data_IF_372691182281
#
_entry.id   IF_372691182281
#
_cell.length_a   1.000
_cell.length_b   1.000
_cell.length_c   1.000
_cell.angle_alpha   90.00
_cell.angle_beta   90.00
_cell.angle_gamma   90.00
#
_symmetry.space_group_name_H-M   'P 1'
#
loop_
_entity.id
_entity.type
_entity.pdbx_description
1 polymer ?
#
# COMPACT_ATOMS: atom_id res chain seq x y z
N UNK A 1 41.21 -19.53 60.87
CA UNK A 1 41.47 -20.89 60.23
C UNK A 1 39.76 -20.75 60.05
N UNK A 2 39.34 -20.31 58.83
CA UNK A 2 38.53 -20.15 58.49
C UNK A 2 37.36 -21.65 57.55
N UNK A 3 36.06 -21.95 57.86
CA UNK A 3 35.49 -23.07 57.40
C UNK A 3 35.06 -22.50 56.14
N UNK A 4 35.37 -22.87 54.78
CA UNK A 4 34.79 -22.53 53.45
C UNK A 4 33.89 -23.45 53.20
N UNK A 5 32.73 -22.69 53.49
CA UNK A 5 30.95 -23.17 53.06
C UNK A 5 30.88 -22.81 51.63
N UNK A 6 30.66 -23.83 50.82
CA UNK A 6 30.37 -24.06 49.60
C UNK A 6 29.15 -23.72 49.19
N UNK A 7 28.51 -23.03 49.15
CA UNK A 7 27.00 -22.08 48.86
C UNK A 7 26.39 -22.95 47.21
N UNK A 8 25.37 -23.48 46.89
CA UNK A 8 25.24 -23.54 45.93
C UNK A 8 24.27 -22.83 45.39
N UNK A 9 24.59 -22.39 43.64
CA UNK A 9 24.19 -21.37 43.01
C UNK A 9 23.45 -21.95 42.76
N UNK A 10 21.70 -21.36 43.16
CA UNK A 10 20.30 -21.84 42.49
C UNK A 10 20.15 -20.62 41.37
N UNK A 11 20.75 -20.77 40.63
CA UNK A 11 20.64 -20.31 38.74
C UNK A 11 19.80 -20.56 37.78
N UNK A 12 19.41 -21.94 38.18
CA UNK A 12 19.19 -22.62 36.85
C UNK A 12 17.67 -23.22 37.09
N UNK A 13 16.82 -22.56 37.89
CA UNK A 13 15.11 -23.24 37.73
C UNK A 13 14.44 -22.80 36.17
N UNK A 14 14.35 -21.73 35.86
CA UNK A 14 14.02 -20.65 34.87
C UNK A 14 14.37 -21.07 33.52
N UNK A 15 15.98 -21.57 33.28
CA UNK A 15 16.09 -22.04 31.75
C UNK A 15 16.23 -23.10 32.25
N UNK A 16 15.83 -24.06 32.63
CA UNK A 16 15.31 -25.53 32.81
C UNK A 16 13.56 -25.46 32.21
N UNK A 17 12.94 -24.64 32.67
CA UNK A 17 11.89 -24.56 32.04
C UNK A 17 11.34 -23.89 30.59
N UNK A 18 11.99 -23.36 30.31
CA UNK A 18 11.90 -22.72 28.77
C UNK A 18 12.42 -24.00 27.95
N UNK A 19 13.54 -24.78 28.25
CA UNK A 19 14.00 -25.43 27.33
C UNK A 19 13.17 -26.61 26.79
N UNK A 20 11.95 -26.98 28.08
CA UNK A 20 11.19 -28.04 27.29
C UNK A 20 10.04 -27.61 26.34
N UNK A 21 10.32 -26.01 25.89
CA UNK A 21 9.29 -25.54 24.54
C UNK A 21 10.64 -25.46 23.64
N UNK A 22 11.88 -25.83 23.62
CA UNK A 22 12.89 -25.92 22.87
C UNK A 22 13.81 -27.07 22.02
N UNK A 23 12.67 -28.21 22.64
CA UNK A 23 13.08 -29.73 22.63
C UNK A 23 12.15 -29.98 21.17
N UNK A 24 12.78 -30.87 20.50
CA UNK A 24 12.24 -31.40 19.21
C UNK A 24 12.24 -30.26 17.95
N UNK A 25 13.08 -29.50 18.05
CA UNK A 25 13.11 -28.76 16.88
C UNK A 25 13.34 -29.92 15.55
N UNK A 26 12.78 -29.41 14.72
CA UNK A 26 12.74 -30.07 12.97
C UNK A 26 14.57 -29.94 12.69
N UNK A 27 14.82 -30.75 12.72
CA UNK A 27 16.12 -31.41 11.81
C UNK A 27 16.26 -31.39 10.81
N UNK A 28 17.05 -30.52 9.71
CA UNK A 28 16.41 -30.58 8.03
C UNK A 28 18.25 -30.59 7.89
N UNK A 29 19.18 -31.21 8.43
CA UNK A 29 20.31 -31.07 7.90
C UNK A 29 21.65 -31.96 9.24
N UNK A 30 22.72 -32.32 9.06
CA UNK A 30 23.64 -32.91 9.86
C UNK A 30 24.50 -32.01 10.60
N UNK A 31 24.53 -30.83 11.15
CA UNK A 31 25.03 -29.64 11.83
C UNK A 31 25.27 -30.74 13.40
N UNK A 32 26.15 -31.59 13.19
CA UNK A 32 26.61 -32.58 14.25
C UNK A 32 28.17 -32.04 14.77
N UNK A 33 28.66 -32.03 13.55
CA UNK A 33 29.93 -31.71 14.01
C UNK A 33 30.75 -30.18 14.60
N UNK A 34 31.13 -29.94 15.17
CA UNK A 34 31.55 -28.42 15.83
C UNK A 34 32.62 -28.16 15.78
N UNK A 35 33.50 -29.17 14.24
CA UNK A 35 34.69 -28.95 13.67
C UNK A 35 34.59 -27.82 12.78
N UNK A 36 35.14 -26.68 13.25
CA UNK A 36 35.44 -25.28 12.13
C UNK A 36 35.93 -26.04 11.07
N UNK A 37 35.39 -26.13 9.74
CA UNK A 37 36.07 -26.26 8.67
C UNK A 37 37.18 -25.29 8.24
N UNK A 38 38.23 -26.00 8.04
CA UNK A 38 39.55 -25.43 8.01
C UNK A 38 39.70 -24.71 6.97
N UNK A 39 38.82 -24.39 5.98
CA UNK A 39 39.15 -23.31 4.85
C UNK A 39 38.50 -22.12 5.26
N UNK A 40 38.59 -20.95 5.46
CA UNK A 40 38.49 -19.69 5.92
C UNK A 40 38.15 -19.12 4.42
N UNK A 41 38.42 -19.81 3.32
CA UNK A 41 37.85 -19.65 2.02
C UNK A 41 35.97 -19.70 2.03
N UNK A 42 35.73 -18.19 1.57
CA UNK A 42 33.86 -18.20 1.92
C UNK A 42 33.36 -19.07 0.30
N UNK A 43 32.37 -18.56 0.09
CA UNK A 43 31.18 -19.14 -1.29
C UNK A 43 32.24 -19.27 -2.33
N UNK A 44 33.27 -20.77 -3.19
CA UNK A 44 33.76 -20.28 -3.95
C UNK A 44 32.78 -19.65 -5.34
N UNK A 45 33.53 -19.18 -6.12
CA UNK A 45 33.26 -18.78 -7.62
C UNK A 45 32.74 -20.12 -8.61
N UNK A 46 31.69 -20.12 -8.77
CA UNK A 46 31.30 -21.00 -9.54
C UNK A 46 32.01 -20.50 -11.28
N UNK A 47 32.21 -21.51 -11.78
CA UNK A 47 32.98 -20.76 -13.38
C UNK A 47 32.27 -22.08 -14.23
N UNK A 48 31.51 -22.11 -15.41
CA UNK A 48 30.74 -22.76 -16.12
C UNK A 48 31.66 -22.94 -17.22
N UNK A 49 32.41 -24.35 -17.57
CA UNK A 49 33.43 -24.88 -18.33
C UNK A 49 32.32 -25.47 -19.61
N UNK A 50 30.79 -25.42 -19.53
CA UNK A 50 29.49 -25.44 -20.48
C UNK A 50 28.97 -24.39 -20.82
N UNK A 51 28.31 -24.82 -21.82
CA UNK A 51 27.42 -23.29 -22.36
C UNK A 51 25.94 -23.87 -21.37
N UNK A 52 25.53 -22.80 -21.24
CA UNK A 52 24.64 -22.63 -19.49
C UNK A 52 23.77 -21.85 -20.41
N UNK A 53 23.85 -21.51 -21.47
CA UNK A 53 22.36 -21.23 -22.50
C UNK A 53 21.31 -21.72 -22.27
N UNK A 54 19.95 -21.27 -21.75
CA UNK A 54 18.76 -21.55 -21.36
C UNK A 54 18.18 -22.57 -22.85
N UNK A 55 17.49 -23.84 -22.71
CA UNK A 55 16.80 -24.24 -23.80
C UNK A 55 16.30 -23.32 -24.91
N UNK A 56 16.76 -23.45 -26.28
CA UNK A 56 15.74 -22.72 -27.24
C UNK A 56 14.36 -22.65 -27.19
N UNK A 57 13.68 -23.36 -26.97
CA UNK A 57 12.24 -23.04 -26.83
C UNK A 57 11.67 -22.62 -25.37
N UNK A 58 12.47 -21.86 -24.52
CA UNK A 58 11.79 -21.42 -22.93
C UNK A 58 12.27 -20.41 -22.82
N UNK A 59 11.48 -19.35 -23.45
CA UNK A 59 11.28 -18.03 -24.22
C UNK A 59 10.43 -17.01 -23.24
N UNK A 60 11.25 -16.58 -21.96
CA UNK A 60 10.86 -15.98 -20.95
C UNK A 60 9.70 -14.65 -21.93
N UNK A 61 8.72 -14.08 -22.28
CA UNK A 61 7.77 -12.98 -22.52
C UNK A 61 7.09 -12.52 -22.02
N UNK A 62 7.21 -11.10 -21.84
CA UNK A 62 6.64 -10.11 -20.91
C UNK A 62 5.17 -9.96 -22.04
N UNK A 63 3.97 -9.81 -21.59
CA UNK A 63 3.10 -8.89 -22.01
C UNK A 63 2.63 -7.48 -22.40
N UNK A 64 3.08 -6.97 -23.36
CA UNK A 64 3.08 -5.20 -23.69
C UNK A 64 2.00 -4.68 -23.21
N UNK A 65 0.50 -5.49 -23.81
CA UNK A 65 -0.45 -4.83 -23.33
C UNK A 65 -0.60 -4.05 -21.96
N UNK A 66 -1.53 -3.19 -21.81
CA UNK A 66 -1.17 -2.04 -20.08
C UNK A 66 -2.26 -3.23 -20.14
N UNK A 67 -2.27 -3.08 -18.25
CA UNK A 67 -3.03 -3.91 -17.40
C UNK A 67 -4.27 -3.60 -17.55
N UNK A 68 -5.11 -2.12 -17.72
CA UNK A 68 -6.29 -1.90 -17.84
C UNK A 68 -7.12 -2.02 -18.92
N UNK A 69 -6.12 -1.66 -20.30
CA UNK A 69 -6.60 -2.43 -21.77
C UNK A 69 -7.03 -3.86 -21.65
N UNK A 70 -6.20 -4.86 -20.89
CA UNK A 70 -6.37 -6.15 -20.84
C UNK A 70 -7.30 -6.79 -20.14
N UNK A 71 -7.51 -5.93 -19.05
CA UNK A 71 -9.14 -6.08 -18.11
C UNK A 71 -10.20 -5.38 -19.13
N UNK A 72 -10.13 -4.52 -19.64
CA UNK A 72 -11.55 -4.26 -20.33
C UNK A 72 -11.93 -5.34 -21.61
N UNK A 73 -10.65 -5.74 -22.14
CA UNK A 73 -11.06 -6.44 -23.47
C UNK A 73 -11.30 -7.93 -22.83
N UNK A 74 -11.10 -8.47 -21.98
CA UNK A 74 -11.23 -9.75 -21.20
C UNK A 74 -12.90 -9.31 -20.73
N UNK A 75 -13.31 -8.33 -20.28
CA UNK A 75 -14.47 -8.13 -19.71
C UNK A 75 -15.90 -7.69 -21.06
N UNK A 76 -15.13 -7.22 -21.66
CA UNK A 76 -15.53 -7.02 -23.26
C UNK A 76 -16.30 -8.59 -23.83
N UNK A 77 -15.39 -9.43 -24.04
CA UNK A 77 -15.53 -11.34 -24.72
C UNK A 77 -16.53 -10.92 -23.69
N UNK A 78 -16.28 -10.81 -22.61
CA UNK A 78 -17.24 -11.84 -21.39
C UNK A 78 -18.43 -11.11 -21.65
N UNK A 79 -18.73 -10.08 -21.75
CA UNK A 79 -20.01 -9.70 -22.18
C UNK A 79 -21.04 -9.98 -23.42
N UNK A 80 -20.18 -10.25 -24.62
CA UNK A 80 -20.60 -10.67 -25.73
C UNK A 80 -21.00 -11.97 -26.03
N UNK A 81 -20.39 -12.71 -25.40
CA UNK A 81 -20.33 -14.79 -25.69
C UNK A 81 -21.67 -14.52 -24.32
N UNK A 82 -22.39 -13.63 -23.50
CA UNK A 82 -23.70 -14.30 -22.80
C UNK A 82 -24.81 -14.34 -23.44
N UNK A 83 -24.63 -13.78 -24.80
CA UNK A 83 -26.33 -13.46 -25.39
C UNK A 83 -26.72 -14.69 -26.00
N UNK A 84 -27.51 -15.70 -25.51
CA UNK A 84 -28.17 -16.66 -25.74
C UNK A 84 -27.80 -17.76 -24.67
N UNK A 85 -29.27 -18.14 -23.86
CA UNK A 85 -30.72 -18.41 -24.21
C UNK A 85 -31.12 -18.57 -23.04
N UNK A 86 -32.41 -18.21 -23.16
CA UNK A 86 -33.70 -18.89 -22.05
C UNK A 86 -34.38 -17.51 -21.66
N UNK A 87 -35.59 -16.86 -21.85
CA UNK A 87 -36.25 -15.56 -21.58
C UNK A 87 -37.20 -16.90 -20.50
N UNK A 88 -37.18 -16.51 -19.28
CA UNK A 88 -37.91 -17.41 -18.01
C UNK A 88 -37.55 -16.88 -16.80
N UNK A 89 -38.86 -16.01 -16.37
CA UNK A 89 -39.61 -15.59 -15.41
C UNK A 89 -38.70 -16.28 -14.50
N UNK A 90 -38.90 -15.77 -13.04
CA UNK A 90 -39.56 -14.26 -12.37
C UNK A 90 -38.61 -13.37 -11.58
N UNK A 91 -39.28 -12.62 -10.42
CA UNK A 91 -38.68 -11.95 -9.40
C UNK A 91 -38.95 -12.06 -8.37
N UNK A 92 -38.02 -11.85 -7.24
CA UNK A 92 -38.41 -12.17 -5.79
C UNK A 92 -36.79 -11.71 -5.06
N UNK A 93 -36.41 -11.32 -4.88
CA UNK A 93 -36.25 -10.44 -3.44
C UNK A 93 -36.07 -11.20 -2.24
N UNK A 94 -35.63 -10.92 -0.99
CA UNK A 94 -35.58 -11.56 -0.01
C UNK A 94 -34.16 -12.21 0.67
N UNK A 95 -32.95 -11.50 0.89
CA UNK A 95 -32.50 -11.70 2.45
C UNK A 95 -32.15 -12.71 3.11
N UNK A 96 -30.51 -12.79 3.27
CA UNK A 96 -30.29 -13.46 4.29
C UNK A 96 -28.62 -12.48 4.94
N UNK A 97 -28.76 -11.55 5.68
CA UNK A 97 -28.50 -11.05 7.04
C UNK A 97 -26.66 -11.13 6.66
N UNK A 98 -25.97 -10.07 7.09
CA UNK A 98 -26.46 -9.05 8.19
C UNK A 98 -25.98 -7.74 7.97
N UNK A 99 -27.28 -6.84 8.30
CA UNK A 99 -27.08 -5.17 8.57
C UNK A 99 -26.03 -5.01 10.26
N UNK A 100 -25.37 -4.14 10.16
CA UNK A 100 -24.97 -3.29 11.34
C UNK A 100 -24.76 -1.86 10.90
N UNK A 101 -25.65 -0.80 10.78
CA UNK A 101 -25.76 0.00 11.76
C UNK A 101 -24.89 1.32 11.27
N UNK A 102 -25.30 2.45 11.33
CA UNK A 102 -24.82 3.83 10.91
C UNK A 102 -24.23 4.54 12.40
N UNK A 103 -23.28 4.31 12.52
CA UNK A 103 -23.16 5.29 14.06
C UNK A 103 -22.13 6.61 13.48
N UNK A 104 -22.85 7.47 13.18
CA UNK A 104 -22.15 9.05 13.18
C UNK A 104 -22.29 9.50 14.57
N UNK A 105 -21.22 9.72 15.46
CA UNK A 105 -21.08 10.98 16.15
C UNK A 105 -19.42 10.66 16.77
N UNK A 106 -18.98 12.46 16.63
CA UNK A 106 -18.11 12.74 16.90
C UNK A 106 -17.26 12.45 17.89
N UNK A 107 -16.12 12.27 18.18
CA UNK A 107 -15.07 13.00 19.21
C UNK A 107 -13.41 13.20 18.62
N UNK A 108 -12.90 14.51 18.83
CA UNK A 108 -11.84 14.94 18.13
C UNK A 108 -10.95 14.58 19.67
N UNK A 109 -9.29 15.05 18.83
CA UNK A 109 -8.12 14.82 19.28
C UNK A 109 -7.36 13.52 19.42
N UNK A 110 -6.43 13.20 18.77
CA UNK A 110 -4.97 12.62 19.18
C UNK A 110 -4.00 13.04 18.30
N UNK A 111 -3.25 14.05 18.16
CA UNK A 111 -1.53 14.54 17.57
C UNK A 111 -1.05 13.62 17.73
N UNK A 112 -0.57 13.16 16.53
CA UNK A 112 0.71 13.09 16.06
C UNK A 112 1.40 13.72 15.01
N UNK A 113 2.70 14.55 15.21
CA UNK A 113 3.10 15.66 14.26
C UNK A 113 3.90 15.29 13.37
N UNK A 114 3.47 16.30 12.46
CA UNK A 114 4.68 16.36 11.12
C UNK A 114 5.54 16.49 11.17
N UNK A 115 6.79 15.79 10.63
CA UNK A 115 8.07 16.47 10.03
C UNK A 115 8.25 16.79 8.77
N UNK A 116 8.40 18.09 8.26
CA UNK A 116 9.19 18.12 7.00
C UNK A 116 9.24 19.79 7.12
N UNK A 117 10.78 19.97 7.20
CA UNK A 117 10.24 21.97 7.74
C UNK A 117 10.83 22.49 6.32
N UNK A 118 9.62 23.51 6.50
CA UNK A 118 9.91 24.48 5.46
C UNK A 118 10.63 25.05 5.67
N UNK A 119 11.75 25.70 4.17
CA UNK A 119 12.80 26.74 3.82
C UNK A 119 12.07 28.29 3.78
N UNK A 120 12.57 29.13 4.29
CA UNK A 120 12.69 30.72 4.46
C UNK A 120 12.45 30.90 2.67
N UNK A 121 11.40 32.15 2.68
CA UNK A 121 11.39 33.71 3.09
C UNK A 121 10.41 34.15 3.79
N UNK A 122 10.08 34.97 4.32
CA UNK A 122 9.34 36.27 4.84
C UNK A 122 9.87 37.48 3.45
N UNK A 123 8.57 38.00 2.88
CA UNK A 123 8.84 39.51 2.49
C UNK A 123 6.62 39.99 2.52
N UNK A 124 6.41 40.54 3.40
CA UNK A 124 5.11 41.03 3.62
C UNK A 124 5.28 42.27 2.76
N UNK A 125 3.67 42.78 2.35
CA UNK A 125 3.43 43.57 1.34
C UNK A 125 1.86 43.98 0.79
N UNK A 126 1.80 44.53 1.75
CA UNK A 126 -0.56 45.38 1.37
C UNK A 126 -0.38 46.06 0.21
N UNK A 127 -2.01 45.27 -0.23
CA UNK A 127 -2.17 46.17 -1.74
C UNK A 127 -3.36 45.57 -1.94
N UNK A 128 -4.21 46.11 -1.73
CA UNK A 128 -6.14 46.56 -2.08
C UNK A 128 -6.38 45.73 -3.84
N UNK A 129 -7.78 45.17 -3.64
CA UNK A 129 -8.47 45.59 -4.63
C UNK A 129 -8.43 43.85 -5.74
N UNK A 130 -9.32 43.23 -5.28
CA UNK A 130 -10.39 42.44 -5.77
C UNK A 130 -10.46 41.80 -6.96
N UNK A 131 -9.35 41.65 -7.26
CA UNK A 131 -8.83 40.72 -8.84
C UNK A 131 -8.21 39.22 -8.54
N UNK A 132 -9.08 38.79 -7.42
CA UNK A 132 -8.58 36.92 -7.28
C UNK A 132 -8.24 36.88 -8.93
N UNK A 133 -6.76 36.36 -8.84
CA UNK A 133 -6.44 36.59 -10.76
C UNK A 133 -6.80 35.55 -11.14
N UNK A 134 -7.78 35.60 -12.68
CA UNK A 134 -7.39 34.87 -13.35
C UNK A 134 -6.32 33.51 -13.80
N UNK A 135 -5.29 33.66 -12.94
CA UNK A 135 -4.13 32.49 -12.99
C UNK A 135 -4.01 31.91 -11.88
N UNK A 136 -5.16 32.23 -11.00
CA UNK A 136 -4.78 31.24 -9.44
C UNK A 136 -5.99 30.18 -9.68
N UNK A 137 -7.11 30.16 -10.64
CA UNK A 137 -7.93 28.81 -10.60
C UNK A 137 -6.90 28.07 -11.89
N UNK A 138 -5.94 28.20 -12.13
CA UNK A 138 -5.29 27.86 -13.45
C UNK A 138 -4.23 26.39 -12.52
N UNK A 139 -3.93 27.05 -11.73
CA UNK A 139 -2.81 26.21 -10.82
C UNK A 139 -3.67 25.15 -10.11
N UNK A 140 -4.50 25.41 -9.19
CA UNK A 140 -5.57 24.64 -8.89
C UNK A 140 -5.74 23.35 -9.15
N UNK A 141 -5.99 22.25 -8.44
CA UNK A 141 -6.15 20.94 -8.83
C UNK A 141 -7.47 20.95 -9.20
N UNK A 142 -8.10 19.90 -9.79
CA UNK A 142 -9.46 20.11 -9.74
C UNK A 142 -10.72 18.92 -8.66
N UNK A 143 -10.06 18.59 -7.48
CA UNK A 143 -10.47 18.99 -6.67
C UNK A 143 -10.49 19.88 -5.72
N UNK A 144 -9.53 20.73 -5.54
CA UNK A 144 -9.65 22.52 -5.30
C UNK A 144 -10.78 22.91 -6.10
N UNK A 145 -10.59 23.17 -7.18
CA UNK A 145 -11.72 23.77 -7.84
C UNK A 145 -13.04 23.31 -7.43
N UNK A 146 -13.38 22.02 -7.09
CA UNK A 146 -15.01 21.38 -7.05
C UNK A 146 -15.25 21.62 -5.69
N UNK A 147 -14.40 22.01 -4.82
CA UNK A 147 -14.20 22.13 -3.05
C UNK A 147 -14.70 23.65 -3.80
N UNK A 148 -14.41 24.48 -3.81
CA UNK A 148 -14.84 26.29 -4.16
C UNK A 148 -15.90 25.99 -4.79
N UNK A 149 -16.29 25.67 -5.65
CA UNK A 149 -17.53 25.09 -6.89
C UNK A 149 -18.87 24.82 -5.67
N UNK A 150 -18.48 23.82 -4.38
CA UNK A 150 -19.20 23.47 -3.82
C UNK A 150 -19.55 24.25 -2.51
N UNK A 151 -18.77 25.05 -2.38
CA UNK A 151 -18.66 26.18 -1.25
C UNK A 151 -19.69 26.92 -1.67
N UNK A 152 -19.71 27.26 -2.99
CA UNK A 152 -20.41 28.31 -4.01
C UNK A 152 -21.63 28.41 -3.64
N UNK A 153 -22.06 26.81 -4.10
CA UNK A 153 -23.52 26.38 -4.18
C UNK A 153 -23.76 25.86 -5.63
N UNK A 154 -22.22 25.84 -6.42
CA UNK A 154 -22.47 25.93 -7.71
C UNK A 154 -22.66 24.28 -8.14
N UNK A 155 -22.77 23.86 -9.50
CA UNK A 155 -22.29 22.60 -9.86
C UNK A 155 -20.41 21.62 -10.10
N UNK A 156 -20.32 21.09 -9.30
CA UNK A 156 -18.75 20.62 -9.73
C UNK A 156 -18.61 19.56 -10.58
N UNK A 157 -19.48 19.57 -11.29
CA UNK A 157 -19.69 18.68 -12.89
C UNK A 157 -18.79 19.48 -13.26
N UNK A 158 -18.18 18.71 -14.44
CA UNK A 158 -17.36 19.46 -15.69
C UNK A 158 -16.02 18.85 -15.75
N UNK A 159 -15.59 19.45 -17.02
CA UNK A 159 -13.60 19.46 -17.51
C UNK A 159 -13.42 20.45 -16.80
N UNK A 160 -12.05 20.04 -16.23
CA UNK A 160 -11.23 21.42 -15.46
C UNK A 160 -11.64 22.89 -15.89
N UNK A 161 -11.65 23.12 -17.54
CA UNK A 161 -11.86 24.29 -17.93
C UNK A 161 -13.55 24.69 -17.94
N UNK A 162 -14.17 23.98 -17.38
CA UNK A 162 -15.67 24.14 -17.35
C UNK A 162 -15.61 24.68 -16.01
N UNK A 163 -14.87 24.31 -14.91
CA UNK A 163 -14.97 24.20 -13.34
C UNK A 163 -14.56 25.96 -13.53
N UNK A 164 -13.07 25.90 -13.62
CA UNK A 164 -12.53 27.33 -13.75
C UNK A 164 -13.64 28.74 -14.36
N UNK A 165 -13.91 28.53 -15.60
CA UNK A 165 -15.19 29.36 -16.17
C UNK A 165 -16.15 29.48 -15.61
N UNK A 166 -16.78 28.54 -14.58
CA UNK A 166 -17.61 28.78 -14.01
C UNK A 166 -17.16 29.67 -12.23
N UNK A 167 -16.36 29.50 -12.17
CA UNK A 167 -15.50 30.15 -10.84
C UNK A 167 -15.07 31.63 -11.27
N UNK A 168 -14.81 31.69 -12.77
CA UNK A 168 -14.45 33.25 -13.11
C UNK A 168 -16.15 34.25 -13.39
N UNK A 169 -17.17 33.46 -14.02
CA UNK A 169 -18.09 33.72 -14.09
C UNK A 169 -19.03 34.25 -12.56
N UNK A 170 -18.59 33.76 -11.43
CA UNK A 170 -19.14 34.67 -10.43
C UNK A 170 -18.42 35.66 -9.08
N UNK A 171 -17.21 35.53 -9.95
CA UNK A 171 -16.20 36.52 -9.81
C UNK A 171 -15.65 37.48 -10.17
N UNK A 172 -16.82 37.82 -11.02
CA UNK A 172 -16.75 38.67 -12.03
C UNK A 172 -18.01 39.55 -12.07
#
# INVERSE_FOLDING_TARGET
MDTTSSQPSNSNQTASEASKYLVNLPSRGLFSSTVISSNPGGMRVYICDHETSPPEEQLIKTNQTNILIRSLTLKKQKGDSSSKDVKGTTAAEVSKKRTAERALDSRSSSKRAMTNAQSSSRREGSGSSTRTSDRDYQSLTVERLRALLKERGLSPKGKKDELIARLKSVNG
#
